data_IF_439581131855
#
_entry.id   IF_439581131855
#
_cell.length_a   1.000
_cell.length_b   1.000
_cell.length_c   1.000
_cell.angle_alpha   90.00
_cell.angle_beta   90.00
_cell.angle_gamma   90.00
#
_symmetry.space_group_name_H-M   'P 1'
#
loop_
_entity.id
_entity.type
_entity.pdbx_description
1 polymer ?
#
# COMPACT_ATOMS: atom_id res chain seq x y z
N UNK A 1 6.39 -0.86 -8.74
CA UNK A 1 6.69 -2.28 -9.35
C UNK A 1 7.08 -1.93 -10.58
N UNK A 2 7.25 -3.14 -10.74
CA UNK A 2 7.15 -3.39 -12.53
C UNK A 2 6.70 -4.70 -12.83
N UNK A 3 5.68 -4.49 -14.38
CA UNK A 3 5.21 -5.80 -14.59
C UNK A 3 5.50 -5.44 -16.13
N UNK A 4 7.05 -6.90 -16.44
CA UNK A 4 7.82 -7.18 -17.31
C UNK A 4 8.68 -5.81 -17.57
N UNK A 5 8.30 -5.25 -18.85
CA UNK A 5 9.17 -3.57 -19.43
C UNK A 5 8.78 -2.44 -18.58
N UNK A 6 7.18 -3.04 -18.12
CA UNK A 6 6.48 -1.59 -17.88
C UNK A 6 6.80 -1.22 -16.28
N UNK A 7 6.83 0.16 -15.97
CA UNK A 7 6.55 0.80 -14.54
C UNK A 7 5.31 1.01 -14.16
N UNK A 8 5.15 0.22 -13.41
CA UNK A 8 4.01 0.62 -12.74
C UNK A 8 3.95 1.23 -11.07
N UNK A 9 3.44 2.94 -11.07
CA UNK A 9 3.33 3.83 -9.96
C UNK A 9 2.72 3.25 -9.09
N UNK A 10 3.11 2.90 -7.89
CA UNK A 10 2.21 2.53 -6.53
C UNK A 10 2.37 3.38 -5.34
N UNK A 11 1.46 4.13 -5.15
CA UNK A 11 1.22 5.16 -4.73
C UNK A 11 0.32 4.48 -3.18
N UNK A 12 0.79 4.65 -1.99
CA UNK A 12 0.11 4.09 -0.86
C UNK A 12 0.03 5.70 0.20
N UNK A 13 -1.44 5.83 0.48
CA UNK A 13 -2.14 6.81 1.12
C UNK A 13 -1.18 7.20 2.70
N UNK A 14 -1.02 8.24 3.46
CA UNK A 14 -0.93 7.95 5.26
C UNK A 14 -1.87 7.53 5.80
N UNK A 15 -3.44 7.40 5.23
CA UNK A 15 -4.30 6.93 6.21
C UNK A 15 -4.07 5.58 5.88
N UNK A 16 -3.93 4.51 4.95
CA UNK A 16 -3.16 3.25 5.11
C UNK A 16 -1.91 2.81 5.98
N UNK A 17 -0.85 3.73 6.21
CA UNK A 17 0.27 3.84 6.70
C UNK A 17 0.41 3.63 8.25
N UNK A 18 -1.56 4.31 8.61
CA UNK A 18 -1.74 4.90 10.04
C UNK A 18 -2.51 3.75 10.16
N UNK A 19 -3.42 2.95 9.44
CA UNK A 19 -4.17 1.29 9.43
C UNK A 19 -3.22 0.59 9.71
N UNK A 20 -2.01 0.21 9.28
CA UNK A 20 -1.10 -1.13 9.01
C UNK A 20 -1.01 -1.43 10.57
N UNK A 21 -0.41 -0.21 11.71
CA UNK A 21 -0.22 0.03 12.86
C UNK A 21 -0.81 0.57 13.14
N UNK A 22 -1.34 -0.21 14.75
CA UNK A 22 -1.85 0.90 15.80
C UNK A 22 -0.91 1.49 16.54
N UNK A 23 0.81 1.84 16.15
CA UNK A 23 1.62 2.29 16.80
C UNK A 23 1.29 3.83 16.49
N UNK A 24 1.74 4.40 18.25
CA UNK A 24 1.16 6.12 18.12
C UNK A 24 2.16 6.69 17.31
N UNK A 25 1.77 7.74 16.39
CA UNK A 25 2.12 8.77 16.10
C UNK A 25 3.07 9.34 15.89
N UNK A 26 4.00 9.39 17.28
CA UNK A 26 4.86 9.44 17.56
C UNK A 26 5.91 9.49 17.58
N UNK A 27 6.51 7.80 17.03
CA UNK A 27 7.73 7.69 16.88
C UNK A 27 8.90 6.69 15.66
N UNK A 28 8.02 6.90 14.67
CA UNK A 28 8.25 6.46 13.50
C UNK A 28 8.18 7.05 12.02
N UNK A 29 8.83 7.74 11.00
CA UNK A 29 8.50 8.32 9.88
C UNK A 29 7.94 7.49 8.90
N UNK A 30 6.63 8.03 7.85
CA UNK A 30 5.55 7.27 7.11
C UNK A 30 6.85 6.89 6.16
N UNK A 31 7.63 7.46 5.99
CA UNK A 31 8.88 6.45 4.86
C UNK A 31 9.09 5.63 5.73
N UNK A 32 9.88 5.20 6.95
CA UNK A 32 10.41 4.42 7.90
C UNK A 32 9.09 3.08 7.96
N UNK A 33 7.79 3.18 7.96
CA UNK A 33 5.99 2.64 8.12
C UNK A 33 6.40 1.89 7.02
N UNK A 34 6.79 2.81 5.55
CA UNK A 34 6.67 1.94 4.28
C UNK A 34 7.05 0.82 4.09
N UNK A 35 8.70 0.94 4.69
CA UNK A 35 9.80 0.62 4.09
C UNK A 35 9.90 -0.72 4.54
N UNK A 36 9.31 -0.88 5.89
CA UNK A 36 9.19 -1.72 7.14
C UNK A 36 8.02 -3.15 5.99
N UNK A 37 6.91 -2.38 6.16
CA UNK A 37 5.82 -3.31 5.05
C UNK A 37 5.66 -2.83 3.40
N UNK A 38 6.58 -2.63 2.72
CA UNK A 38 6.75 -2.70 1.52
C UNK A 38 6.51 -3.84 0.81
N UNK A 39 6.72 -5.14 1.48
CA UNK A 39 6.69 -6.12 0.49
C UNK A 39 4.98 -6.37 0.45
N UNK A 40 4.46 -5.80 1.69
CA UNK A 40 2.60 -6.14 1.62
C UNK A 40 2.21 -5.10 0.85
N UNK A 41 2.56 -3.63 0.68
CA UNK A 41 2.09 -2.96 -0.39
C UNK A 41 2.56 -3.61 -2.11
N UNK A 42 3.32 -3.92 -2.01
CA UNK A 42 3.84 -4.73 -3.49
C UNK A 42 2.78 -5.37 -3.82
N UNK A 43 2.74 -6.61 -2.61
CA UNK A 43 1.43 -7.43 -2.74
C UNK A 43 -0.02 -7.49 -3.11
N UNK A 44 -0.71 -6.15 -2.24
CA UNK A 44 -1.66 -5.79 -2.67
C UNK A 44 -1.54 -4.50 -4.17
N UNK A 45 -0.76 -4.17 -4.35
CA UNK A 45 -0.89 -3.43 -5.37
C UNK A 45 -0.46 -4.18 -6.89
N UNK A 46 -0.20 -5.82 -6.42
CA UNK A 46 -0.14 -6.83 -7.26
C UNK A 46 -1.23 -7.25 -7.69
N UNK A 47 -2.03 -7.46 -6.86
CA UNK A 47 -3.64 -8.55 -6.77
C UNK A 47 -4.88 -7.45 -7.21
N UNK A 48 -4.30 -5.58 -7.21
CA UNK A 48 -4.87 -4.67 -7.40
C UNK A 48 -4.92 -4.74 -9.00
N UNK A 49 -3.40 -4.25 -9.40
CA UNK A 49 -3.10 -4.43 -10.56
C UNK A 49 -4.12 -5.37 -11.31
N UNK A 50 -3.63 -7.29 -11.30
CA UNK A 50 -4.02 -7.92 -11.91
C UNK A 50 -5.81 -8.11 -11.80
N UNK A 51 -6.37 -7.50 -11.04
CA UNK A 51 -7.75 -7.45 -10.92
C UNK A 51 -8.31 -5.85 -12.15
N UNK A 52 -7.36 -5.15 -12.70
CA UNK A 52 -7.42 -4.05 -13.05
C UNK A 52 -8.31 -2.94 -12.17
N UNK A 53 -7.56 -2.80 -11.29
CA UNK A 53 -8.22 -1.98 -9.72
C UNK A 53 -6.44 -0.83 -9.71
N UNK A 54 -6.39 -0.42 -11.43
CA UNK A 54 -5.28 0.68 -11.93
C UNK A 54 -6.15 1.91 -12.10
N UNK A 55 -5.93 3.09 -11.93
CA UNK A 55 -6.33 4.59 -12.28
C UNK A 55 -6.15 4.88 -13.52
N UNK A 56 -6.42 6.13 -14.13
CA UNK A 56 -6.73 6.20 -15.69
C UNK A 56 -5.42 6.15 -16.28
N UNK A 57 -4.21 7.00 -15.23
CA UNK A 57 -3.04 6.95 -15.74
C UNK A 57 -2.10 5.60 -15.72
N UNK A 58 -2.63 4.78 -14.83
CA UNK A 58 -1.93 3.65 -14.83
C UNK A 58 -1.68 3.11 -13.49
N UNK A 59 -1.57 4.03 -12.26
CA UNK A 59 -1.25 4.26 -10.81
C UNK A 59 -2.34 3.21 -10.05
N UNK A 60 -1.38 2.31 -9.50
CA UNK A 60 -2.65 1.68 -7.85
C UNK A 60 -2.13 2.47 -6.97
N UNK A 61 -3.44 2.92 -6.40
CA UNK A 61 -3.01 3.54 -4.98
C UNK A 61 -3.87 2.55 -4.16
N UNK A 62 -2.94 2.45 -2.75
CA UNK A 62 -3.41 1.74 -1.64
C UNK A 62 -4.27 2.71 -0.30
N UNK A 63 -4.85 2.49 -0.03
CA UNK A 63 -5.69 3.16 0.53
C UNK A 63 -6.46 1.81 2.01
N UNK A 64 -6.94 2.75 3.17
CA UNK A 64 -7.18 2.14 4.12
C UNK A 64 -7.90 0.54 4.16
N UNK A 65 -8.90 0.69 3.24
CA UNK A 65 -9.64 -0.09 2.76
C UNK A 65 -9.06 -0.90 2.16
N UNK A 66 -7.82 -1.08 1.09
CA UNK A 66 -7.22 -2.06 0.80
C UNK A 66 -6.46 -2.85 1.81
N UNK A 67 -6.05 -2.66 3.28
CA UNK A 67 -5.53 -3.23 4.31
C UNK A 67 -6.14 -4.29 4.51
N UNK A 68 -5.98 -5.73 4.95
CA UNK A 68 -6.45 -6.53 5.80
C UNK A 68 -6.91 -6.27 6.96
N UNK A 69 -8.60 -5.97 6.75
CA UNK A 69 -9.03 -5.48 8.47
C UNK A 69 -8.21 -6.09 9.85
N UNK A 70 -7.26 -5.22 10.11
CA UNK A 70 -6.79 -5.90 11.27
C UNK A 70 -8.12 -5.99 12.71
N UNK A 71 -8.84 -7.39 12.54
CA UNK A 71 -9.87 -7.48 13.58
C UNK A 71 -9.28 -7.96 14.61
N UNK A 72 -8.90 -7.25 15.62
CA UNK A 72 -9.02 -6.86 16.88
C UNK A 72 -9.50 -8.01 17.35
N UNK A 73 -9.38 -9.04 17.65
CA UNK A 73 -10.16 -10.06 18.92
C UNK A 73 -10.00 -9.35 19.97
#
# INVERSE_FOLDING_TARGET
MRDGGKRVEVLVSNAALDDIDNVSTDECSYFHRFKEHRRHFEYIASEKYDKGYVELDGTVRIKGIDLPLICSD
#
